data_IF_918348204112
#
_entry.id   IF_918348204112
#
_cell.length_a   1.000
_cell.length_b   1.000
_cell.length_c   1.000
_cell.angle_alpha   90.00
_cell.angle_beta   90.00
_cell.angle_gamma   90.00
#
_symmetry.space_group_name_H-M   'P 1'
#
loop_
_entity.id
_entity.type
_entity.pdbx_description
1 polymer ?
#
# COMPACT_ATOMS: atom_id res chain seq x y z
N UNK A 1 17.55 25.59 -23.84
CA UNK A 1 17.64 24.18 -22.76
C UNK A 1 16.28 23.60 -23.06
N UNK A 2 16.15 22.39 -23.43
CA UNK A 2 15.22 21.07 -23.28
C UNK A 2 15.05 21.19 -22.01
N UNK A 3 13.88 21.50 -21.74
CA UNK A 3 13.02 21.12 -20.16
C UNK A 3 12.91 19.77 -20.14
N UNK A 4 13.43 19.16 -19.29
CA UNK A 4 13.59 17.41 -18.56
C UNK A 4 12.30 17.19 -17.50
N UNK A 5 11.29 17.80 -17.99
CA UNK A 5 10.14 17.50 -16.98
C UNK A 5 9.87 16.39 -16.96
N UNK A 6 10.73 15.33 -16.72
CA UNK A 6 10.39 13.98 -17.06
C UNK A 6 8.72 13.06 -16.33
N UNK A 7 7.92 12.70 -17.29
CA UNK A 7 6.49 12.88 -17.18
C UNK A 7 6.67 11.78 -15.88
N UNK A 8 6.24 11.44 -15.06
CA UNK A 8 5.58 10.76 -13.63
C UNK A 8 4.66 10.52 -14.52
N UNK A 9 4.69 8.93 -14.60
CA UNK A 9 3.26 8.23 -14.72
C UNK A 9 2.55 8.88 -13.73
N UNK A 10 1.15 8.43 -13.89
CA UNK A 10 0.25 9.44 -12.99
C UNK A 10 0.13 7.89 -12.19
N UNK A 11 -0.01 8.29 -10.36
CA UNK A 11 -1.16 7.61 -9.66
C UNK A 11 -1.05 5.90 -10.09
N UNK A 12 -0.34 5.31 -9.30
CA UNK A 12 -0.79 3.94 -9.62
C UNK A 12 -0.67 3.00 -8.10
N UNK A 13 -0.89 1.43 -7.86
CA UNK A 13 -1.11 1.09 -6.90
C UNK A 13 -0.27 -0.54 -6.94
N UNK A 14 0.48 -0.42 -5.97
CA UNK A 14 1.45 -1.87 -5.36
C UNK A 14 1.10 -2.53 -4.36
N UNK A 15 1.74 -3.40 -3.96
CA UNK A 15 2.01 -4.15 -2.84
C UNK A 15 2.91 -3.63 -2.01
N UNK A 16 2.81 -3.87 -0.74
CA UNK A 16 3.91 -2.99 0.58
C UNK A 16 3.26 -3.80 1.73
N UNK A 17 4.55 -4.27 2.52
CA UNK A 17 4.25 -5.22 3.67
C UNK A 17 4.32 -3.88 4.98
N UNK A 18 3.10 -4.29 5.62
CA UNK A 18 3.02 -3.16 6.68
C UNK A 18 2.67 -3.81 7.95
N UNK A 19 3.87 -3.13 9.11
CA UNK A 19 3.40 -3.66 10.53
C UNK A 19 2.88 -3.11 11.03
N UNK A 20 1.71 -3.95 11.77
CA UNK A 20 0.68 -3.51 12.68
C UNK A 20 1.40 -3.15 14.18
N UNK A 21 0.24 -2.34 15.05
CA UNK A 21 0.61 -1.57 16.55
C UNK A 21 1.21 -2.97 17.46
N UNK A 22 0.19 -4.47 16.95
CA UNK A 22 0.79 -5.35 17.72
C UNK A 22 1.52 -6.34 17.23
N UNK A 23 2.63 -5.98 16.68
CA UNK A 23 4.09 -6.60 15.90
C UNK A 23 3.72 -7.74 14.92
N UNK A 24 2.36 -7.76 14.26
CA UNK A 24 2.07 -8.38 13.15
C UNK A 24 2.33 -7.99 11.92
N UNK A 25 2.66 -8.55 10.93
CA UNK A 25 2.92 -7.89 9.69
C UNK A 25 1.71 -8.05 8.30
N UNK A 26 1.09 -7.69 7.52
CA UNK A 26 0.20 -8.13 6.41
C UNK A 26 0.83 -6.80 5.06
N UNK A 27 0.11 -7.95 4.10
CA UNK A 27 0.54 -7.03 2.79
C UNK A 27 -0.38 -6.41 2.53
N UNK A 28 -0.86 -4.82 1.73
CA UNK A 28 -1.86 -3.97 1.66
C UNK A 28 -1.07 -3.81 -0.03
N UNK A 29 -2.67 -3.21 -0.53
CA UNK A 29 -1.83 -2.18 -1.95
C UNK A 29 -2.05 -0.97 -1.21
N UNK A 30 -0.59 -0.41 -1.63
CA UNK A 30 -0.46 0.98 -1.37
C UNK A 30 -0.59 1.88 -2.77
N UNK A 31 -1.29 2.73 -2.70
CA UNK A 31 -1.08 4.12 -3.34
C UNK A 31 -0.16 4.76 -3.85
N UNK A 32 0.60 5.48 -4.75
CA UNK A 32 1.54 6.26 -5.05
C UNK A 32 1.02 7.30 -6.18
N UNK A 33 1.30 8.38 -5.57
CA UNK A 33 0.78 9.63 -6.46
C UNK A 33 1.55 10.28 -7.65
N UNK A 34 3.08 10.66 -6.76
CA UNK A 34 4.05 11.30 -7.37
C UNK A 34 5.30 11.38 -6.53
N UNK A 35 5.20 9.87 -5.62
CA UNK A 35 6.42 10.30 -4.56
C UNK A 35 7.26 8.25 -4.66
N UNK A 36 7.91 8.33 -4.51
CA UNK A 36 8.04 6.99 -3.40
C UNK A 36 7.72 6.23 -2.48
N UNK A 37 7.07 7.44 -1.78
CA UNK A 37 6.25 6.53 -0.39
C UNK A 37 4.92 6.86 -1.06
N UNK A 38 4.07 5.74 -0.56
CA UNK A 38 2.76 5.44 -0.93
C UNK A 38 2.04 6.94 0.28
N UNK A 39 0.66 7.41 -0.41
CA UNK A 39 -0.27 8.39 0.41
C UNK A 39 -1.30 7.39 0.92
N UNK A 40 -1.46 6.13 0.84
CA UNK A 40 -2.25 5.56 0.97
C UNK A 40 -2.62 4.24 1.22
N UNK A 41 -3.28 3.37 1.78
CA UNK A 41 -3.24 1.67 2.01
C UNK A 41 -4.42 1.21 1.91
N UNK A 42 -4.75 -0.01 1.19
CA UNK A 42 -6.23 -0.29 1.48
C UNK A 42 -5.99 -1.11 3.35
N UNK A 43 -7.32 -0.88 3.62
CA UNK A 43 -7.61 -1.32 5.01
C UNK A 43 -7.36 -3.06 5.56
N UNK A 44 -7.63 -3.57 4.83
CA UNK A 44 -7.47 -5.38 4.87
C UNK A 44 -5.89 -5.65 4.51
N UNK A 45 -5.79 -6.28 4.43
CA UNK A 45 -4.72 -7.19 3.99
C UNK A 45 -4.80 -7.40 2.73
N UNK A 46 -4.15 -7.70 1.60
CA UNK A 46 -4.39 -8.38 0.00
C UNK A 46 -4.77 -9.94 0.45
N UNK A 47 -5.76 -10.48 -0.06
CA UNK A 47 -6.00 -11.85 -0.28
C UNK A 47 -5.60 -12.13 -2.03
N UNK A 48 -4.89 -13.50 -2.31
CA UNK A 48 -4.53 -13.88 -3.56
C UNK A 48 -6.02 -14.64 -4.17
N UNK A 49 -6.63 -13.68 -4.99
CA UNK A 49 -7.36 -13.61 -5.98
C UNK A 49 -6.61 -13.55 -7.80
N UNK A 50 -6.89 -13.69 -8.34
CA UNK A 50 -6.71 -13.45 -9.58
C UNK A 50 -8.33 -14.21 -10.71
N UNK A 51 -8.99 -13.46 -12.22
CA UNK A 51 -9.17 -14.32 -12.85
C UNK A 51 -8.87 -15.53 -13.97
N UNK A 52 -7.74 -15.72 -13.67
CA UNK A 52 -6.63 -16.43 -14.23
C UNK A 52 -5.14 -17.10 -12.99
N UNK A 53 -5.17 -18.27 -13.53
CA UNK A 53 -3.90 -18.82 -12.67
C UNK A 53 -2.36 -17.86 -12.75
N UNK A 54 -2.45 -17.28 -14.42
CA UNK A 54 -1.56 -15.98 -14.79
C UNK A 54 -1.69 -14.99 -14.01
N UNK A 55 -3.03 -14.39 -13.26
CA UNK A 55 -2.60 -13.05 -12.88
C UNK A 55 -2.81 -13.82 -11.15
N UNK A 56 -2.98 -15.01 -10.55
CA UNK A 56 -2.75 -15.34 -9.31
C UNK A 56 -1.25 -15.21 -8.99
N UNK A 57 -0.41 -16.10 -10.10
CA UNK A 57 1.12 -15.92 -10.31
C UNK A 57 1.30 -14.64 -10.59
N UNK A 58 1.41 -13.47 -10.74
CA UNK A 58 1.46 -11.96 -10.77
C UNK A 58 0.85 -11.11 -9.60
N UNK A 59 0.24 -11.74 -9.14
CA UNK A 59 -0.15 -11.16 -7.97
C UNK A 59 1.26 -11.76 -6.31
N UNK A 60 0.76 -13.22 -6.29
CA UNK A 60 2.13 -13.87 -5.81
C UNK A 60 3.27 -12.81 -5.84
N UNK A 61 3.82 -12.98 -7.40
CA UNK A 61 4.86 -12.18 -7.48
C UNK A 61 4.98 -11.06 -6.75
N UNK A 62 4.49 -10.01 -6.78
CA UNK A 62 4.21 -8.74 -6.81
C UNK A 62 4.38 -8.57 -4.90
N UNK A 63 3.54 -9.73 -4.27
CA UNK A 63 3.57 -9.74 -3.01
C UNK A 63 5.36 -10.00 -2.50
N UNK A 64 5.69 -11.45 -2.97
CA UNK A 64 7.16 -11.56 -2.94
C UNK A 64 8.20 -10.49 -2.85
N UNK A 65 8.02 -9.43 -4.25
CA UNK A 65 8.78 -8.00 -4.40
C UNK A 65 8.22 -7.34 -3.37
N UNK A 66 7.38 -7.22 -2.42
CA UNK A 66 6.90 -6.20 -1.33
C UNK A 66 7.99 -6.76 -0.19
N UNK A 67 8.38 -8.10 -0.28
CA UNK A 67 9.29 -8.58 1.03
C UNK A 67 10.71 -7.43 1.06
N UNK A 68 10.80 -7.25 -0.06
CA UNK A 68 12.46 -6.90 0.10
C UNK A 68 12.39 -5.23 -0.17
N UNK A 69 11.66 -5.04 0.61
CA UNK A 69 11.57 -3.43 0.67
C UNK A 69 11.03 -3.23 2.37
N UNK A 70 11.80 -2.52 2.99
CA UNK A 70 11.57 -2.00 4.47
C UNK A 70 9.75 -1.86 5.17
N UNK A 71 9.17 -2.71 6.15
CA UNK A 71 8.10 -2.16 6.42
C UNK A 71 7.62 -0.86 6.65
N UNK A 72 6.12 -0.84 6.41
CA UNK A 72 5.29 0.81 6.35
C UNK A 72 4.72 0.67 8.00
N UNK A 73 4.83 1.78 8.31
CA UNK A 73 3.87 1.80 9.83
C UNK A 73 2.39 1.61 9.34
N UNK A 74 1.41 1.28 10.14
CA UNK A 74 0.14 1.36 9.78
C UNK A 74 -0.48 2.43 10.56
N UNK A 75 0.48 2.89 11.62
CA UNK A 75 -0.14 4.25 12.79
C UNK A 75 -0.34 5.43 11.53
N UNK A 76 0.65 5.58 10.12
CA UNK A 76 1.06 6.62 9.38
C UNK A 76 -0.22 6.50 8.62
N UNK A 77 -1.13 5.74 8.47
CA UNK A 77 -2.05 5.98 7.21
C UNK A 77 -3.57 5.82 7.76
N UNK A 78 -3.81 4.71 8.91
CA UNK A 78 -4.76 5.19 9.70
C UNK A 78 -5.23 6.51 10.34
N UNK A 79 -6.07 7.59 10.44
CA UNK A 79 -6.44 8.11 11.05
C UNK A 79 -6.95 7.73 12.65
N UNK A 80 -6.62 8.18 13.72
CA UNK A 80 -7.34 8.07 15.02
C UNK A 80 -9.14 8.65 14.68
N UNK A 81 -9.92 7.24 15.25
CA UNK A 81 -10.82 8.13 15.57
C UNK A 81 -11.34 8.97 16.50
N UNK A 82 -11.07 10.16 16.86
CA UNK A 82 -11.80 11.26 17.28
C UNK A 82 -12.99 10.35 18.50
N UNK A 83 -12.47 9.95 19.58
CA UNK A 83 -13.43 9.16 20.60
C UNK A 83 -14.52 10.32 21.30
N UNK A 84 -14.05 11.65 20.76
CA UNK A 84 -15.25 12.66 21.52
C UNK A 84 -16.27 12.90 20.86
N UNK A 85 -17.31 12.18 20.22
CA UNK A 85 -18.62 12.51 20.06
C UNK A 85 -19.26 12.09 21.15
N UNK A 86 -19.77 12.38 22.14
CA UNK A 86 -20.72 12.24 23.38
C UNK A 86 -21.70 12.34 22.27
N UNK A 87 -22.49 11.79 22.03
CA UNK A 87 -24.17 12.13 21.68
C UNK A 87 -24.70 12.79 22.40
N UNK A 88 -25.29 14.31 22.88
CA UNK A 88 -25.48 14.89 24.24
C UNK A 88 -27.25 14.71 23.82
#
# INVERSE_FOLDING_TARGET
MPNKRKKLPDMYWNHRVIQYPNGHFGIHEAHYEKSSTPNLITLDAVSIYGESLEEVKQTLERMLRALEKSPLKYRKYVKKKDDNKKWK
#
